data_IF_653334783360
#
_entry.id   IF_653334783360
#
_cell.length_a   1.000
_cell.length_b   1.000
_cell.length_c   1.000
_cell.angle_alpha   90.00
_cell.angle_beta   90.00
_cell.angle_gamma   90.00
#
_symmetry.space_group_name_H-M   'P 1'
#
loop_
_entity.id
_entity.type
_entity.pdbx_description
1 polymer ?
#
# COMPACT_ATOMS: atom_id res chain seq x y z
N UNK A 1 28.76 4.18 -1.02
CA UNK A 1 27.84 4.15 -0.54
C UNK A 1 27.66 4.59 0.98
N UNK A 2 27.66 5.97 1.11
CA UNK A 2 26.76 6.35 2.76
C UNK A 2 26.31 4.73 3.96
N UNK A 3 26.91 4.85 4.36
CA UNK A 3 26.36 3.77 5.90
C UNK A 3 25.42 4.51 6.31
N UNK A 4 25.06 5.33 6.56
CA UNK A 4 23.84 5.86 6.98
C UNK A 4 22.91 6.10 6.10
N UNK A 5 21.40 6.03 6.88
CA UNK A 5 20.23 5.99 6.16
C UNK A 5 20.30 7.30 5.45
N UNK A 6 19.34 8.12 4.68
CA UNK A 6 19.22 9.36 4.45
C UNK A 6 18.29 10.13 5.05
N UNK A 7 17.41 9.35 5.95
CA UNK A 7 16.35 9.90 7.02
C UNK A 7 16.93 9.09 8.30
N UNK A 8 16.90 10.00 9.66
CA UNK A 8 17.39 9.13 10.69
C UNK A 8 16.22 7.95 11.38
N UNK A 9 15.31 8.78 11.60
CA UNK A 9 14.18 7.78 11.75
C UNK A 9 13.69 6.43 11.15
N UNK A 10 14.22 6.25 9.79
CA UNK A 10 14.05 4.57 9.27
C UNK A 10 15.01 3.79 10.23
N UNK A 11 15.94 4.09 10.87
CA UNK A 11 16.80 3.07 11.27
C UNK A 11 16.57 3.17 13.39
N UNK A 12 15.43 4.03 13.84
CA UNK A 12 15.00 3.64 15.07
C UNK A 12 14.50 2.32 15.19
N UNK A 13 14.93 1.64 16.45
CA UNK A 13 14.66 0.54 16.42
C UNK A 13 13.09 0.37 16.89
N UNK A 14 12.15 1.57 17.28
CA UNK A 14 10.79 1.54 17.39
C UNK A 14 10.04 1.72 16.11
N UNK A 15 10.51 2.42 15.42
CA UNK A 15 10.07 2.49 14.19
C UNK A 15 10.24 1.22 13.22
N UNK A 16 11.05 0.24 13.09
CA UNK A 16 11.54 -0.38 13.10
C UNK A 16 10.45 -1.61 13.30
N UNK A 17 10.13 -1.92 14.26
CA UNK A 17 9.47 -2.70 15.23
C UNK A 17 8.04 -2.52 14.56
N UNK A 18 7.18 -1.48 14.65
CA UNK A 18 6.06 -1.09 14.30
C UNK A 18 5.89 -1.29 13.13
N UNK A 19 6.98 -1.05 12.09
CA UNK A 19 6.74 -1.56 10.85
C UNK A 19 6.91 -2.97 10.37
N UNK A 20 7.12 -3.51 11.45
CA UNK A 20 7.57 -4.88 11.15
C UNK A 20 5.73 -5.80 11.93
N UNK A 21 5.37 -5.04 12.77
CA UNK A 21 3.73 -5.03 13.55
C UNK A 21 2.90 -5.40 12.67
N UNK A 22 2.70 -3.93 11.57
CA UNK A 22 2.21 -3.77 10.61
C UNK A 22 2.21 -5.25 9.72
N UNK A 23 3.52 -5.57 9.04
CA UNK A 23 3.73 -6.81 8.10
C UNK A 23 3.22 -8.10 8.80
N UNK A 24 3.00 -7.67 9.80
CA UNK A 24 2.76 -9.46 10.97
C UNK A 24 1.23 -9.45 10.84
N UNK A 25 0.46 -8.38 10.54
CA UNK A 25 -0.92 -8.69 10.90
C UNK A 25 -1.26 -8.09 12.20
N UNK A 26 -0.74 -7.41 12.45
CA UNK A 26 -1.32 -6.67 13.86
C UNK A 26 -0.88 -5.11 13.97
N UNK A 27 -1.64 -4.11 12.57
CA UNK A 27 -1.55 -2.73 12.39
C UNK A 27 -1.88 -1.81 13.98
N UNK A 28 -2.76 -2.13 14.54
CA UNK A 28 -3.16 -1.69 16.16
C UNK A 28 -1.96 -1.52 16.59
N UNK A 29 -1.07 -2.46 16.87
CA UNK A 29 -0.01 -2.38 17.60
C UNK A 29 0.98 -1.47 17.49
N UNK A 30 0.74 -0.94 16.11
CA UNK A 30 1.71 -0.41 15.38
C UNK A 30 0.89 1.00 15.75
N UNK A 31 0.03 1.51 15.85
CA UNK A 31 -0.40 3.06 15.82
C UNK A 31 0.22 3.75 16.83
N UNK A 32 0.25 3.38 18.53
CA UNK A 32 0.52 3.84 19.29
C UNK A 32 2.18 4.12 19.10
N UNK A 33 3.51 3.51 18.47
CA UNK A 33 4.33 3.27 18.40
C UNK A 33 4.35 4.66 17.30
N UNK A 34 3.72 4.54 16.12
CA UNK A 34 3.86 5.70 15.47
C UNK A 34 3.44 7.35 15.61
N UNK A 35 2.19 7.46 16.50
CA UNK A 35 1.91 8.52 16.92
C UNK A 35 3.27 8.92 17.86
N UNK A 36 3.61 8.44 19.09
CA UNK A 36 4.79 8.22 19.34
C UNK A 36 5.82 9.84 19.22
N UNK A 37 6.31 8.66 17.98
CA UNK A 37 7.37 8.75 16.79
C UNK A 37 7.25 10.05 16.41
N UNK A 38 5.84 10.32 15.76
CA UNK A 38 5.70 11.20 14.88
C UNK A 38 6.06 12.83 16.11
N UNK A 39 5.26 12.76 16.91
CA UNK A 39 5.29 13.92 18.15
C UNK A 39 6.49 14.20 18.11
N UNK A 40 7.31 13.32 18.77
CA UNK A 40 9.08 13.45 18.91
C UNK A 40 9.61 13.65 17.47
N UNK A 41 9.14 13.59 16.72
CA UNK A 41 10.43 14.06 15.10
C UNK A 41 9.45 15.41 14.92
N UNK A 42 8.06 15.87 15.17
CA UNK A 42 7.67 17.03 15.16
C UNK A 42 8.21 18.24 16.06
N UNK A 43 8.63 17.72 17.41
CA UNK A 43 9.45 18.39 18.42
C UNK A 43 10.79 19.04 18.17
N UNK A 44 11.31 18.06 17.48
CA UNK A 44 13.01 17.80 17.42
C UNK A 44 13.18 18.50 16.02
N UNK A 45 12.56 18.10 15.25
CA UNK A 45 13.11 18.47 13.89
C UNK A 45 12.04 19.21 13.11
N UNK A 46 11.04 19.27 13.85
CA UNK A 46 9.94 20.28 12.84
C UNK A 46 9.03 19.77 11.98
N UNK A 47 7.75 20.16 12.32
CA UNK A 47 6.44 19.20 11.08
C UNK A 47 7.09 19.47 9.76
N UNK A 48 7.42 20.19 8.98
CA UNK A 48 7.82 19.84 7.97
C UNK A 48 8.99 18.84 7.62
N UNK A 49 9.46 18.20 8.65
CA UNK A 49 10.69 17.43 8.07
C UNK A 49 10.70 16.46 7.52
N UNK A 50 11.48 15.94 7.16
CA UNK A 50 11.37 14.30 6.38
C UNK A 50 11.25 13.16 6.95
N UNK A 51 11.93 13.19 8.61
CA UNK A 51 11.19 12.04 9.32
C UNK A 51 10.14 12.48 10.28
N UNK A 52 9.76 13.06 9.99
CA UNK A 52 8.29 13.79 10.54
C UNK A 52 7.23 13.01 9.19
N UNK A 53 7.13 13.42 8.68
CA UNK A 53 6.70 13.28 7.32
C UNK A 53 6.38 11.12 7.25
N UNK A 54 7.51 10.93 7.12
CA UNK A 54 7.30 9.46 7.29
C UNK A 54 6.09 9.12 8.11
N UNK A 55 6.90 9.41 9.93
CA UNK A 55 6.24 8.45 10.59
C UNK A 55 4.56 9.06 10.40
N UNK A 56 4.02 10.19 9.82
CA UNK A 56 2.66 10.76 9.58
C UNK A 56 2.41 9.53 8.85
N UNK A 57 3.10 9.65 7.18
CA UNK A 57 2.65 8.36 6.53
C UNK A 57 2.43 7.00 7.35
N UNK A 58 3.21 6.24 8.08
CA UNK A 58 3.37 5.07 8.68
C UNK A 58 2.19 4.96 9.65
N UNK A 59 2.04 6.78 10.48
CA UNK A 59 1.02 6.62 11.65
C UNK A 59 -0.67 6.49 10.80
N UNK A 60 -0.67 7.18 9.31
CA UNK A 60 -2.22 6.74 8.54
C UNK A 60 -2.04 5.75 8.33
N UNK A 61 -1.03 4.77 7.44
CA UNK A 61 -1.04 3.31 7.09
C UNK A 61 -1.90 2.72 8.14
N UNK A 62 -0.97 2.68 9.45
CA UNK A 62 -1.32 1.70 10.38
C UNK A 62 -3.03 2.15 10.73
N UNK A 63 -3.49 3.00 10.87
CA UNK A 63 -4.97 3.46 11.44
C UNK A 63 -5.66 2.96 10.45
N UNK A 64 -5.17 2.97 8.93
CA UNK A 64 -6.55 2.45 7.49
C UNK A 64 -6.05 0.84 7.37
N UNK A 65 -4.77 0.26 7.95
CA UNK A 65 -4.80 -0.81 8.01
C UNK A 65 -5.33 -1.73 9.05
N UNK A 66 -5.55 -0.99 10.04
CA UNK A 66 -6.60 -1.35 11.40
C UNK A 66 -7.98 -1.53 10.68
N UNK A 67 -8.45 -0.32 10.14
CA UNK A 67 -10.04 -0.52 9.81
C UNK A 67 -10.11 -1.91 9.11
N UNK A 68 -8.89 -1.66 7.86
CA UNK A 68 -9.33 -2.97 7.18
C UNK A 68 -9.10 -4.39 7.84
N UNK A 69 -8.29 -4.54 8.74
CA UNK A 69 -7.98 -6.06 9.82
C UNK A 69 -9.27 -6.01 10.44
N UNK A 70 -10.44 -5.04 11.40
CA UNK A 70 -11.27 -5.30 11.85
C UNK A 70 -12.20 -5.79 11.24
N UNK A 71 -12.20 -5.14 9.88
CA UNK A 71 -13.71 -5.82 8.62
C UNK A 71 -13.24 -6.86 8.65
N UNK A 72 -12.32 -7.42 8.44
CA UNK A 72 -11.73 -9.03 8.01
C UNK A 72 -12.36 -9.80 9.02
N UNK A 73 -12.20 -9.33 10.77
CA UNK A 73 -11.93 -10.47 12.02
C UNK A 73 -13.84 -10.30 12.15
N UNK A 74 -14.96 -9.11 11.81
CA UNK A 74 -15.93 -9.68 12.48
C UNK A 74 -16.60 -9.56 10.75
N UNK A 75 -16.06 -10.35 9.92
CA UNK A 75 -17.02 -10.81 8.94
C UNK A 75 -16.78 -12.67 8.77
N UNK A 76 -16.57 -12.65 9.62
CA UNK A 76 -16.29 -14.89 10.15
C UNK A 76 -17.19 -15.21 10.81
N UNK A 77 -17.72 -14.84 10.93
CA UNK A 77 -19.12 -15.53 11.89
C UNK A 77 -20.58 -16.15 10.85
N UNK A 78 -19.85 -15.83 9.53
CA UNK A 78 -21.24 -16.15 8.91
C UNK A 78 -20.67 -16.74 7.41
N UNK A 79 -20.04 -17.95 7.18
CA UNK A 79 -20.55 -19.09 6.36
C UNK A 79 -19.94 -20.54 6.51
N UNK A 80 -20.31 -21.23 7.48
CA UNK A 80 -20.30 -22.57 7.16
C UNK A 80 -21.14 -23.12 6.38
N UNK A 81 -20.82 -23.89 5.05
CA UNK A 81 -21.61 -24.71 4.02
C UNK A 81 -22.40 -23.39 2.74
N UNK A 82 -21.45 -22.88 2.06
CA UNK A 82 -22.33 -22.62 0.32
C UNK A 82 -21.55 -23.17 -0.34
N UNK A 83 -21.74 -23.58 -1.25
CA UNK A 83 -20.90 -23.82 -2.45
C UNK A 83 -20.54 -22.62 -3.16
N UNK A 84 -19.99 -22.15 -3.91
CA UNK A 84 -19.22 -21.02 -4.93
C UNK A 84 -20.24 -20.76 -5.84
N UNK A 85 -21.26 -19.28 -5.85
CA UNK A 85 -22.05 -18.80 -6.87
C UNK A 85 -21.55 -17.62 -6.63
N UNK A 86 -20.80 -16.92 -7.75
CA UNK A 86 -20.68 -15.88 -9.02
C UNK A 86 -21.65 -14.52 -7.75
N UNK A 87 -20.63 -14.17 -6.71
CA UNK A 87 -21.07 -12.63 -6.27
C UNK A 87 -18.78 -12.55 -6.21
N UNK A 88 -18.96 -11.26 -7.25
CA UNK A 88 -17.26 -10.96 -7.18
C UNK A 88 -16.70 -10.45 -5.74
N UNK A 89 -15.74 -11.17 -6.05
CA UNK A 89 -14.79 -11.52 -4.37
C UNK A 89 -13.70 -9.97 -5.03
N UNK A 90 -14.62 -8.77 -4.75
CA UNK A 90 -13.55 -7.25 -5.19
C UNK A 90 -12.99 -7.09 -3.26
N UNK A 91 -13.36 -8.20 -2.48
CA UNK A 91 -12.66 -7.69 -1.28
C UNK A 91 -11.44 -8.69 -1.33
N UNK A 92 -11.95 -9.81 -1.86
CA UNK A 92 -10.35 -10.85 -2.10
C UNK A 92 -9.18 -10.34 -2.56
N UNK A 93 -10.00 -9.22 -3.88
CA UNK A 93 -8.54 -8.70 -4.54
C UNK A 93 -8.09 -7.68 -3.54
N UNK A 94 -8.92 -6.45 -2.74
CA UNK A 94 -8.93 -5.66 -2.39
C UNK A 94 -7.51 -6.31 -0.85
N UNK A 95 -7.56 -7.70 -0.35
CA UNK A 95 -7.21 -8.67 1.13
C UNK A 95 -5.55 -8.98 -0.37
N UNK A 96 -5.41 -9.42 -1.53
CA UNK A 96 -4.15 -9.64 -1.93
C UNK A 96 -3.60 -8.23 -2.28
N UNK A 97 -4.24 -7.12 -2.27
CA UNK A 97 -3.20 -5.79 -2.29
C UNK A 97 -2.98 -5.29 -0.78
N UNK A 98 -3.66 -5.27 0.13
CA UNK A 98 -3.41 -5.55 1.27
C UNK A 98 -2.02 -6.03 1.68
N UNK A 99 -2.57 -7.32 1.66
CA UNK A 99 -1.21 -8.47 2.12
C UNK A 99 -0.27 -7.95 1.38
N UNK A 100 -0.52 -7.54 -0.06
CA UNK A 100 1.40 -6.57 -0.60
C UNK A 100 1.50 -6.17 -0.09
N UNK A 101 0.77 -4.56 -0.10
CA UNK A 101 1.37 -3.53 0.41
C UNK A 101 2.53 -3.68 1.53
N UNK A 102 1.83 -4.52 2.37
CA UNK A 102 2.40 -4.59 3.95
C UNK A 102 3.90 -5.36 3.42
N UNK A 103 3.80 -6.25 2.43
CA UNK A 103 5.27 -6.80 2.26
C UNK A 103 6.43 -5.88 1.45
N UNK A 104 5.97 -4.85 0.95
CA UNK A 104 6.52 -4.54 -0.69
C UNK A 104 8.04 -3.16 0.21
N UNK A 105 7.79 -3.13 1.34
CA UNK A 105 8.28 -2.13 2.57
C UNK A 105 9.40 -2.35 2.99
N UNK A 106 9.39 -3.43 3.91
CA UNK A 106 10.31 -4.21 4.73
C UNK A 106 11.81 -4.39 4.40
N UNK A 107 12.18 -4.07 3.42
CA UNK A 107 13.42 -4.96 3.04
C UNK A 107 14.50 -3.96 2.73
N UNK A 108 13.53 -2.63 3.08
CA UNK A 108 14.81 -1.44 2.27
C UNK A 108 15.90 -0.90 3.60
N UNK A 109 15.60 -1.18 4.77
CA UNK A 109 17.05 -0.88 5.91
C UNK A 109 17.26 -1.89 7.06
N UNK A 110 17.17 -2.95 7.35
CA UNK A 110 17.54 -3.59 8.22
C UNK A 110 18.68 -4.68 7.69
N UNK A 111 20.27 -4.64 8.34
CA UNK A 111 20.72 -5.83 8.24
C UNK A 111 19.93 -6.83 9.61
N UNK A 112 20.23 -8.23 8.81
CA UNK A 112 19.80 -9.26 9.40
C UNK A 112 20.50 -10.08 10.45
N UNK A 113 20.09 -9.66 12.08
CA UNK A 113 21.06 -10.54 13.09
C UNK A 113 20.87 -11.66 13.00
N UNK A 114 22.21 -12.89 13.05
CA UNK A 114 22.02 -14.48 12.71
C UNK A 114 21.19 -14.57 13.69
N UNK A 115 20.66 -15.51 13.96
CA UNK A 115 19.82 -17.17 14.71
C UNK A 115 20.28 -17.29 15.76
N UNK A 116 20.44 -16.50 17.03
CA UNK A 116 20.44 -18.12 18.13
C UNK A 116 18.95 -17.31 19.50
N UNK A 117 17.82 -18.12 19.18
CA UNK A 117 16.84 -17.65 20.26
C UNK A 117 17.00 -19.12 21.60
N UNK A 118 17.19 -18.33 22.25
CA UNK A 118 17.30 -19.29 23.62
C UNK A 118 15.90 -19.76 24.10
N UNK A 119 15.77 -20.69 24.67
CA UNK A 119 14.52 -21.27 25.41
C UNK A 119 14.35 -20.94 27.20
N UNK A 120 13.14 -20.43 27.02
CA UNK A 120 12.51 -20.03 28.57
C UNK A 120 11.02 -21.02 28.56
N UNK A 121 11.12 -21.63 29.49
CA UNK A 121 10.23 -22.09 30.05
C UNK A 121 9.33 -21.05 30.50
N UNK A 122 7.87 -20.89 30.81
CA UNK A 122 7.17 -21.00 31.95
C UNK A 122 5.94 -21.61 31.52
N UNK A 123 4.65 -22.36 32.25
CA UNK A 123 4.84 -22.89 33.42
C UNK A 123 3.20 -23.00 34.22
N UNK A 124 2.75 -23.84 33.77
CA UNK A 124 1.14 -24.13 34.15
C UNK A 124 0.73 -23.68 35.27
N UNK A 125 -0.16 -23.29 35.60
CA UNK A 125 -1.32 -23.25 36.52
C UNK A 125 -3.04 -23.13 36.75
N UNK A 126 -3.76 -23.52 36.60
CA UNK A 126 -5.13 -23.39 36.72
C UNK A 126 -6.42 -22.13 37.08
N UNK A 127 -7.24 -21.77 37.23
CA UNK A 127 -8.89 -22.15 36.75
C UNK A 127 -9.22 -21.98 38.15
N UNK A 128 -10.26 -20.99 37.95
CA UNK A 128 -11.44 -21.49 39.28
C UNK A 128 -12.64 -20.93 38.46
N UNK A 129 -13.86 -21.57 38.34
CA UNK A 129 -15.48 -21.49 38.05
C UNK A 129 -16.49 -20.46 38.59
N UNK A 130 -16.87 -19.38 38.31
CA UNK A 130 -18.71 -20.00 38.74
C UNK A 130 -19.48 -19.51 37.52
N UNK A 131 -20.44 -20.36 37.22
CA UNK A 131 -21.80 -19.84 36.72
C UNK A 131 -22.81 -18.64 37.33
N UNK A 132 -23.58 -18.25 36.58
CA UNK A 132 -24.71 -17.59 37.17
C UNK A 132 -25.61 -16.55 36.36
N UNK A 133 -25.98 -16.59 35.57
CA UNK A 133 -27.84 -15.58 34.90
C UNK A 133 -27.22 -14.18 34.71
N UNK A 134 -27.77 -14.50 33.21
CA UNK A 134 -28.55 -13.64 32.86
C UNK A 134 -29.39 -12.37 33.56
N UNK A 135 -29.70 -11.05 32.55
CA UNK A 135 -30.78 -10.65 32.11
C UNK A 135 -30.67 -9.73 30.35
N UNK A 136 -31.52 -10.16 30.07
CA UNK A 136 -31.78 -9.57 28.52
C UNK A 136 -32.12 -7.79 28.87
N UNK A 137 -31.15 -7.11 28.14
CA UNK A 137 -31.43 -5.69 27.65
C UNK A 137 -31.14 -5.67 26.25
N UNK A 138 -31.67 -6.28 24.89
CA UNK A 138 -31.62 -6.38 23.80
C UNK A 138 -31.96 -4.68 23.05
N UNK A 139 -31.01 -3.57 22.96
CA UNK A 139 -31.27 -2.55 22.29
C UNK A 139 -29.80 -2.28 21.52
N UNK A 140 -29.74 -2.44 20.54
CA UNK A 140 -28.70 -1.86 19.75
C UNK A 140 -27.31 -1.33 19.72
N UNK A 141 -26.38 -1.81 19.87
CA UNK A 141 -25.09 -1.82 19.95
C UNK A 141 -24.21 -1.39 18.58
N UNK A 142 -25.13 -1.31 17.72
CA UNK A 142 -24.43 -1.32 16.27
C UNK A 142 -24.14 0.23 15.36
N UNK A 143 -23.75 1.14 16.62
CA UNK A 143 -23.74 2.82 16.25
C UNK A 143 -22.04 3.01 16.51
N UNK A 144 -21.54 2.50 17.48
CA UNK A 144 -20.15 2.77 18.01
C UNK A 144 -18.91 2.27 17.08
N UNK A 145 -19.17 1.37 16.45
CA UNK A 145 -17.69 0.02 15.71
C UNK A 145 -17.84 0.89 14.76
N UNK A 146 -18.64 1.35 13.83
CA UNK A 146 -18.48 1.73 12.20
C UNK A 146 -18.22 3.41 12.45
N UNK A 147 -18.28 4.44 13.68
CA UNK A 147 -18.00 5.53 14.14
C UNK A 147 -16.59 6.00 13.99
N UNK A 148 -16.05 4.58 14.89
CA UNK A 148 -14.62 4.97 15.09
C UNK A 148 -13.76 4.71 13.84
N UNK A 149 -14.05 3.67 13.11
CA UNK A 149 -14.02 3.36 11.57
C UNK A 149 -13.64 4.48 10.16
N UNK A 150 -15.14 5.28 10.27
CA UNK A 150 -14.88 5.92 9.70
C UNK A 150 -13.93 7.53 10.34
N UNK A 151 -13.68 7.94 11.41
CA UNK A 151 -12.49 8.91 12.58
C UNK A 151 -11.54 8.26 11.74
N UNK A 152 -10.52 7.48 12.34
CA UNK A 152 -9.76 6.16 11.87
C UNK A 152 -9.13 6.30 10.35
N UNK A 153 -10.26 6.54 9.21
CA UNK A 153 -10.03 6.44 7.91
C UNK A 153 -9.64 7.85 7.96
N UNK A 154 -10.63 8.84 8.02
CA UNK A 154 -9.93 10.38 8.12
C UNK A 154 -9.13 10.60 8.56
N UNK A 155 -8.78 10.00 9.50
CA UNK A 155 -7.61 10.93 9.72
C UNK A 155 -5.99 10.01 8.94
N UNK A 156 -6.29 9.13 8.65
CA UNK A 156 -5.11 8.38 8.16
C UNK A 156 -5.31 8.87 6.97
N UNK A 157 -6.09 9.28 5.48
CA UNK A 157 -6.08 10.02 4.92
C UNK A 157 -5.86 11.40 4.96
N UNK A 158 -6.12 12.12 6.65
CA UNK A 158 -5.42 13.69 6.49
C UNK A 158 -3.51 13.34 7.26
N UNK A 159 -3.20 12.66 7.24
CA UNK A 159 -1.92 11.87 7.97
C UNK A 159 -1.08 11.58 6.94
N UNK A 160 -1.95 10.74 5.50
CA UNK A 160 -0.95 10.40 4.30
C UNK A 160 -0.81 11.65 3.72
N UNK A 161 -2.09 12.38 3.39
CA UNK A 161 -2.31 13.30 2.66
C UNK A 161 -0.97 14.61 2.94
N UNK A 162 -0.86 14.88 4.17
CA UNK A 162 0.38 15.41 4.68
C UNK A 162 1.66 15.09 4.70
N UNK A 163 1.80 14.14 4.68
CA UNK A 163 3.31 13.78 4.65
C UNK A 163 3.59 13.71 2.58
N UNK A 164 2.86 13.25 2.20
CA UNK A 164 2.60 13.68 0.99
C UNK A 164 3.06 14.98 0.44
N UNK A 165 2.21 15.84 0.95
CA UNK A 165 2.71 17.07 0.59
C UNK A 165 3.95 17.91 0.96
N UNK A 166 4.12 17.31 2.20
CA UNK A 166 5.89 17.79 2.55
C UNK A 166 6.93 17.14 1.54
N UNK A 167 6.49 15.79 1.43
CA UNK A 167 7.71 14.83 0.39
C UNK A 167 7.68 15.77 -0.96
N UNK A 168 6.70 15.98 -1.75
CA UNK A 168 6.41 17.07 -2.97
C UNK A 168 7.29 18.06 -2.39
N UNK A 169 6.59 19.47 -1.91
CA UNK A 169 7.00 20.98 -1.00
C UNK A 169 8.95 20.37 -1.39
N UNK A 170 9.62 19.46 -0.69
CA UNK A 170 11.00 19.18 -0.67
C UNK A 170 11.62 18.82 -1.84
N UNK A 171 10.85 17.78 -2.30
CA UNK A 171 11.48 17.47 -3.86
C UNK A 171 11.53 18.64 -4.88
N UNK A 172 10.41 19.84 -4.94
CA UNK A 172 10.08 21.12 -5.48
C UNK A 172 11.15 21.26 -5.97
N UNK A 173 11.49 22.17 -7.31
CA UNK A 173 12.65 23.11 -7.43
C UNK A 173 13.06 24.32 -6.21
N UNK A 174 13.82 24.49 -5.76
CA UNK A 174 14.11 25.33 -4.62
C UNK A 174 13.82 26.56 -4.91
N UNK A 175 12.65 27.92 -4.47
CA UNK A 175 12.78 29.11 -4.70
C UNK A 175 14.06 29.57 -4.35
N UNK A 176 14.51 30.75 -4.70
CA UNK A 176 16.00 31.49 -4.03
C UNK A 176 15.93 31.94 -3.08
N UNK A 177 14.72 31.45 -2.64
CA UNK A 177 14.17 32.12 -0.50
C UNK A 177 14.30 31.10 0.22
N UNK A 178 14.47 29.60 -0.43
CA UNK A 178 14.03 28.78 0.09
C UNK A 178 15.73 27.66 0.56
N UNK A 179 16.68 28.56 0.50
CA UNK A 179 18.26 27.97 0.59
C UNK A 179 18.12 27.05 2.43
N UNK A 180 17.42 27.33 3.06
CA UNK A 180 17.01 26.75 4.32
C UNK A 180 16.65 25.77 4.64
N UNK A 181 15.31 25.22 3.58
CA UNK A 181 14.85 24.26 3.39
C UNK A 181 15.41 23.32 2.33
N UNK A 182 16.57 23.02 1.50
CA UNK A 182 17.42 22.61 1.02
C UNK A 182 17.46 20.73 1.45
N UNK A 183 17.16 19.84 1.09
CA UNK A 183 17.59 18.77 1.40
C UNK A 183 18.41 18.22 0.76
N UNK A 184 19.61 17.04 1.52
CA UNK A 184 20.66 16.46 0.51
C UNK A 184 20.29 16.08 -0.82
N UNK A 185 20.89 15.90 -1.94
CA UNK A 185 20.44 14.62 -3.14
C UNK A 185 20.30 13.45 -2.78
N UNK A 186 20.71 12.63 -1.52
CA UNK A 186 20.21 11.58 -1.29
C UNK A 186 19.04 11.58 -0.70
N UNK A 187 18.65 12.48 0.06
CA UNK A 187 17.32 12.53 0.83
C UNK A 187 16.29 13.15 -0.13
N UNK A 188 16.47 13.66 -1.33
CA UNK A 188 15.83 13.83 -2.23
C UNK A 188 15.36 12.66 -3.41
N UNK A 189 16.25 11.78 -3.77
CA UNK A 189 16.31 10.64 -4.15
C UNK A 189 15.46 9.49 -3.19
N UNK A 190 15.60 9.62 -2.27
CA UNK A 190 14.86 9.03 -1.14
C UNK A 190 13.60 9.32 -1.30
N UNK A 191 13.14 10.59 -0.85
CA UNK A 191 11.61 11.13 -0.93
C UNK A 191 11.15 10.77 -2.70
N UNK A 192 12.11 11.15 -3.94
CA UNK A 192 11.20 10.69 -4.60
C UNK A 192 11.12 9.19 -4.79
N UNK A 193 11.61 7.74 -4.36
CA UNK A 193 11.56 6.33 -4.19
C UNK A 193 10.30 6.51 -3.25
N UNK A 194 9.91 7.15 -2.47
CA UNK A 194 8.96 7.11 -1.45
C UNK A 194 6.99 7.89 -2.05
N UNK A 195 7.39 8.52 -3.14
CA UNK A 195 6.45 9.42 -3.26
C UNK A 195 5.20 8.68 -3.76
N UNK A 196 5.38 7.55 -4.51
CA UNK A 196 4.67 6.49 -5.18
C UNK A 196 4.22 5.36 -4.60
N UNK A 197 4.78 5.18 -3.69
CA UNK A 197 4.60 4.24 -2.25
C UNK A 197 3.19 4.76 -1.56
N UNK A 198 3.58 6.53 -1.13
CA UNK A 198 2.30 7.42 -0.66
C UNK A 198 0.97 7.76 -1.23
N UNK A 199 1.54 7.89 -2.69
CA UNK A 199 0.08 7.88 -3.69
C UNK A 199 -0.22 6.62 -3.89
N UNK A 200 0.15 5.29 -3.95
CA UNK A 200 -0.51 3.82 -3.95
C UNK A 200 -1.41 3.82 -2.79
N UNK A 201 -1.05 3.85 -1.46
CA UNK A 201 -1.66 3.98 -0.22
C UNK A 201 -2.79 4.85 -0.42
N UNK A 202 -2.77 6.58 -0.85
CA UNK A 202 -3.82 7.00 -0.73
C UNK A 202 -4.86 6.48 -1.63
N UNK A 203 -4.47 6.45 -2.85
CA UNK A 203 -5.24 5.53 -4.12
C UNK A 203 -6.18 4.15 -3.14
N UNK A 204 -5.69 3.24 -2.07
CA UNK A 204 -5.43 2.50 -1.68
C UNK A 204 -6.96 2.99 -0.79
N UNK A 205 -6.95 3.72 0.17
CA UNK A 205 -7.77 4.79 0.82
C UNK A 205 -9.19 5.32 0.19
N UNK A 206 -8.87 5.82 -0.47
CA UNK A 206 -10.34 6.35 -1.85
C UNK A 206 -10.35 5.36 -2.46
N UNK A 207 -9.72 3.99 -3.30
CA UNK A 207 -10.50 3.03 -3.06
C UNK A 207 -11.66 2.22 -2.02
N UNK A 208 -11.28 2.20 -1.11
CA UNK A 208 -11.66 1.91 0.28
C UNK A 208 -13.06 2.76 0.80
N UNK A 209 -12.91 4.30 0.35
CA UNK A 209 -14.11 5.05 0.13
C UNK A 209 -15.02 5.06 -1.05
N UNK A 210 -14.53 4.17 -1.94
CA UNK A 210 -15.16 3.99 -3.54
C UNK A 210 -14.95 5.32 -4.15
N UNK A 211 -14.30 6.41 -3.38
CA UNK A 211 -13.81 7.15 -4.50
C UNK A 211 -12.99 7.17 -5.56
N UNK A 212 -13.42 6.39 -6.85
CA UNK A 212 -12.51 5.97 -7.40
C UNK A 212 -12.25 6.57 -8.52
N UNK A 213 -12.72 8.30 -9.20
CA UNK A 213 -11.90 9.15 -9.50
C UNK A 213 -10.20 8.94 -8.91
N UNK A 214 -10.75 9.72 -7.23
CA UNK A 214 -9.27 10.01 -6.85
C UNK A 214 -8.61 9.08 -6.59
N UNK A 215 -9.00 7.49 -6.40
CA UNK A 215 -7.82 6.54 -6.49
C UNK A 215 -7.47 6.46 -7.55
N UNK A 216 -8.05 6.17 -8.97
CA UNK A 216 -7.06 6.58 -10.31
C UNK A 216 -6.24 7.51 -10.15
N UNK A 217 -6.82 8.60 -9.98
CA UNK A 217 -5.96 10.03 -10.09
C UNK A 217 -4.44 9.54 -9.09
N UNK A 218 -4.43 8.68 -8.21
CA UNK A 218 -3.27 8.86 -6.94
C UNK A 218 -2.72 7.62 -7.79
N UNK A 219 -3.19 6.29 -8.22
CA UNK A 219 -2.31 5.52 -9.02
C UNK A 219 -1.96 5.90 -10.32
N UNK A 220 -2.21 6.59 -10.99
CA UNK A 220 -1.78 7.54 -12.16
C UNK A 220 -0.86 8.33 -11.79
N UNK A 221 -0.86 8.87 -10.72
CA UNK A 221 0.64 9.81 -10.70
C UNK A 221 1.52 8.81 -9.94
N UNK A 222 0.93 7.92 -9.06
CA UNK A 222 2.04 7.02 -9.03
C UNK A 222 2.86 6.26 -10.15
N UNK A 223 1.71 5.74 -10.56
CA UNK A 223 2.70 5.01 -12.56
C UNK A 223 3.95 5.98 -12.91
N UNK A 224 3.27 7.43 -12.97
CA UNK A 224 4.38 8.38 -14.13
C UNK A 224 5.54 7.93 -13.19
N UNK A 225 5.68 8.27 -12.12
CA UNK A 225 7.40 8.09 -11.41
C UNK A 225 7.72 6.66 -11.49
N UNK A 226 6.81 5.59 -11.36
CA UNK A 226 7.68 4.17 -11.43
C UNK A 226 7.75 4.19 -13.22
N UNK A 227 7.11 4.50 -14.08
CA UNK A 227 7.37 4.63 -15.48
C UNK A 227 8.73 5.36 -16.14
N UNK A 228 8.89 6.35 -15.17
CA UNK A 228 9.88 7.33 -15.52
C UNK A 228 11.25 6.94 -14.99
N UNK A 229 11.12 6.00 -13.77
CA UNK A 229 12.36 5.31 -13.06
C UNK A 229 12.68 3.94 -14.24
N UNK A 230 11.79 3.32 -14.14
CA UNK A 230 11.58 2.07 -15.41
C UNK A 230 12.49 2.33 -16.82
N UNK A 231 12.04 3.50 -17.29
CA UNK A 231 12.61 3.99 -18.19
C UNK A 231 14.33 4.03 -18.31
N UNK A 232 14.64 5.34 -17.38
CA UNK A 232 15.95 5.43 -17.00
C UNK A 232 16.66 3.97 -16.26
N UNK A 233 16.17 3.20 -15.71
CA UNK A 233 16.75 1.56 -15.84
C UNK A 233 16.69 0.37 -16.96
N UNK A 234 15.84 0.83 -18.17
CA UNK A 234 15.74 -0.18 -19.19
C UNK A 234 16.76 0.67 -20.13
N UNK A 235 17.93 1.80 -20.11
CA UNK A 235 18.52 2.39 -20.74
C UNK A 235 19.77 1.60 -20.11
N UNK A 236 20.21 1.32 -19.24
CA UNK A 236 21.59 1.18 -18.60
C UNK A 236 21.84 -0.30 -19.17
N UNK A 237 23.05 -0.54 -19.93
CA UNK A 237 23.06 -1.52 -20.62
C UNK A 237 24.56 -2.67 -20.15
N UNK A 238 23.89 -2.58 -18.51
CA UNK A 238 24.38 -3.22 -17.54
C UNK A 238 23.68 -4.51 -17.70
N UNK A 239 23.91 -5.97 -16.83
CA UNK A 239 22.86 -7.11 -16.86
C UNK A 239 22.09 -7.12 -15.77
N UNK A 240 21.23 -7.56 -16.16
CA UNK A 240 19.56 -7.21 -15.27
C UNK A 240 20.05 -7.37 -13.92
N UNK A 241 19.83 -6.31 -13.27
CA UNK A 241 19.48 -6.60 -11.73
C UNK A 241 18.30 -6.34 -11.23
N UNK A 242 18.32 -7.21 -9.88
CA UNK A 242 17.41 -7.21 -8.80
C UNK A 242 16.97 -6.23 -8.46
N UNK A 243 17.53 -4.72 -8.82
CA UNK A 243 16.80 -3.47 -8.63
C UNK A 243 15.91 -2.94 -10.16
N UNK A 244 16.37 -2.86 -11.10
CA UNK A 244 15.80 -3.64 -12.35
C UNK A 244 14.54 -4.50 -12.46
N UNK A 245 14.40 -5.79 -11.77
CA UNK A 245 13.16 -6.51 -11.71
C UNK A 245 12.27 -5.91 -10.53
N UNK A 246 12.57 -5.21 -9.39
CA UNK A 246 11.51 -4.80 -8.42
C UNK A 246 11.14 -3.37 -9.25
N UNK A 247 12.22 -2.55 -10.28
CA UNK A 247 11.14 -1.53 -10.23
C UNK A 247 10.64 -2.00 -11.38
N UNK A 248 10.50 -2.86 -12.43
CA UNK A 248 9.79 -3.49 -13.40
C UNK A 248 8.66 -3.99 -12.44
N UNK A 249 8.71 -4.59 -11.92
CA UNK A 249 7.59 -5.04 -11.20
C UNK A 249 6.75 -4.13 -10.55
N UNK A 250 7.00 -2.94 -9.63
CA UNK A 250 6.18 -2.25 -8.82
C UNK A 250 5.64 -1.29 -10.52
N UNK A 251 6.16 -1.26 -11.48
CA UNK A 251 5.71 -0.29 -12.64
C UNK A 251 4.68 -1.37 -12.87
N UNK A 252 4.17 -2.59 -13.74
CA UNK A 252 3.11 -3.47 -13.65
C UNK A 252 2.19 -3.42 -12.56
N UNK A 253 2.70 -3.66 -11.07
CA UNK A 253 1.79 -3.29 -9.79
C UNK A 253 0.76 -1.74 -10.19
N UNK A 254 1.27 -0.47 -10.97
CA UNK A 254 0.20 0.40 -10.71
C UNK A 254 -0.24 0.58 -11.73
N UNK A 255 0.10 -0.06 -12.92
CA UNK A 255 -0.90 -0.59 -14.49
C UNK A 255 -1.90 -1.49 -13.90
N UNK A 256 -1.79 -2.75 -12.62
CA UNK A 256 -3.38 -3.14 -12.13
C UNK A 256 -3.68 -2.19 -11.45
N UNK A 257 -3.45 -1.40 -10.67
CA UNK A 257 -4.29 -0.89 -9.68
C UNK A 257 -4.97 0.10 -10.37
N UNK A 258 -4.61 0.72 -11.54
CA UNK A 258 -5.15 1.48 -12.68
C UNK A 258 -6.52 1.21 -12.86
N UNK A 259 -6.06 -0.14 -14.00
CA UNK A 259 -7.10 -0.78 -14.21
C UNK A 259 -8.22 -1.34 -13.87
N UNK A 260 -7.58 -1.92 -12.26
CA UNK A 260 -8.61 -1.79 -11.21
C UNK A 260 -9.71 -1.10 -10.65
N UNK A 261 -9.01 -0.44 -10.21
CA UNK A 261 -9.95 1.15 -9.95
C UNK A 261 -10.60 1.50 -11.07
N UNK A 262 -11.02 1.49 -12.24
CA UNK A 262 -11.17 1.86 -13.29
C UNK A 262 -12.37 0.82 -13.74
N UNK A 263 -12.28 -0.53 -12.90
CA UNK A 263 -13.57 -1.59 -13.16
C UNK A 263 -14.48 -1.51 -12.18
N UNK A 264 -14.01 -1.13 -10.91
CA UNK A 264 -14.50 -1.11 -9.48
C UNK A 264 -15.74 0.42 -9.81
N UNK A 265 -15.67 1.05 -10.43
CA UNK A 265 -16.33 2.17 -11.19
C UNK A 265 -18.20 1.79 -11.35
N UNK A 266 -18.87 1.99 -10.69
CA UNK A 266 -20.29 1.79 -11.29
C UNK A 266 -20.59 1.38 -12.93
N UNK A 267 -21.30 0.95 -13.25
CA UNK A 267 -21.53 0.60 -14.40
C UNK A 267 -22.48 2.27 -15.12
N UNK A 268 -21.80 2.94 -16.15
CA UNK A 268 -22.81 4.13 -16.62
C UNK A 268 -22.17 4.93 -15.90
N UNK A 269 -20.95 5.31 -15.42
CA UNK A 269 -20.39 6.29 -14.41
C UNK A 269 -19.21 6.94 -15.59
N UNK A 270 -19.28 7.85 -15.69
CA UNK A 270 -17.74 8.52 -16.06
C UNK A 270 -16.68 8.71 -14.20
N UNK A 271 -15.55 8.12 -14.79
CA UNK A 271 -14.30 8.38 -13.63
C UNK A 271 -14.00 9.76 -13.86
N UNK A 272 -14.25 10.41 -12.86
CA UNK A 272 -13.85 12.03 -12.54
C UNK A 272 -13.32 12.36 -11.16
N UNK A 273 -12.61 13.30 -11.55
CA UNK A 273 -11.34 13.67 -10.15
C UNK A 273 -12.05 15.26 -9.90
N UNK A 274 -12.72 15.85 -8.91
CA UNK A 274 -12.32 16.87 -8.72
C UNK A 274 -10.76 17.68 -7.75
N UNK A 275 -10.39 18.35 -8.72
CA UNK A 275 -9.78 18.82 -8.27
C UNK A 275 -9.88 20.53 -7.63
N UNK A 276 -9.22 20.99 -6.84
CA UNK A 276 -9.26 22.25 -6.22
C UNK A 276 -9.55 23.41 -7.23
N UNK A 277 -9.11 23.50 -8.23
CA UNK A 277 -9.61 24.34 -9.53
C UNK A 277 -9.82 23.96 -10.77
N UNK A 278 -10.21 22.43 -11.12
CA UNK A 278 -10.33 21.59 -12.13
C UNK A 278 -10.55 19.98 -11.81
N UNK A 279 -12.66 19.83 -12.90
CA UNK A 279 -12.43 18.55 -12.57
C UNK A 279 -11.62 17.85 -13.32
N UNK A 280 -11.20 16.72 -13.74
CA UNK A 280 -10.41 15.72 -14.09
C UNK A 280 -11.41 14.93 -14.96
N UNK A 281 -11.70 14.87 -15.78
CA UNK A 281 -12.20 13.19 -16.68
C UNK A 281 -11.06 12.35 -16.72
N UNK A 282 -10.96 11.30 -16.20
CA UNK A 282 -9.85 10.21 -16.67
C UNK A 282 -10.44 9.13 -17.32
N UNK A 283 -11.85 8.77 -17.33
CA UNK A 283 -12.38 7.78 -18.56
C UNK A 283 -13.88 8.14 -18.11
N UNK A 284 -14.55 8.18 -19.59
CA UNK A 284 -16.05 8.08 -19.81
C UNK A 284 -16.71 7.27 -19.53
N UNK A 285 -17.90 6.88 -19.10
CA UNK A 285 -18.45 5.41 -19.05
C UNK A 285 -17.88 4.67 -20.36
N UNK A 286 -18.51 4.96 -21.59
CA UNK A 286 -18.71 5.16 -22.54
C UNK A 286 -17.06 4.29 -22.90
N UNK A 287 -16.07 4.74 -22.56
CA UNK A 287 -14.68 4.15 -22.85
C UNK A 287 -13.69 3.77 -21.49
N UNK A 288 -14.10 3.51 -20.83
CA UNK A 288 -13.85 2.96 -19.14
C UNK A 288 -13.25 1.80 -19.12
N UNK A 289 -14.18 0.82 -19.95
CA UNK A 289 -13.71 -0.67 -20.32
C UNK A 289 -12.64 -1.31 -21.06
N UNK A 290 -12.29 -0.07 -21.89
CA UNK A 290 -11.73 -0.32 -22.91
C UNK A 290 -10.35 0.43 -22.26
N UNK A 291 -10.20 1.46 -22.10
CA UNK A 291 -8.80 2.46 -20.95
C UNK A 291 -8.55 1.37 -20.29
N UNK A 292 -9.29 0.79 -19.48
CA UNK A 292 -8.96 -0.31 -18.35
C UNK A 292 -8.23 -1.60 -18.82
N UNK A 293 -8.80 -2.05 -20.04
CA UNK A 293 -8.09 -3.04 -20.96
C UNK A 293 -6.95 -2.70 -21.52
N UNK A 294 -6.64 -1.62 -21.60
CA UNK A 294 -5.55 -1.10 -22.27
C UNK A 294 -4.24 -0.72 -20.78
N UNK A 295 -4.48 -0.68 -20.06
CA UNK A 295 -3.64 -0.90 -18.70
C UNK A 295 -3.16 -2.39 -18.09
N UNK A 296 -4.63 -3.15 -18.43
CA UNK A 296 -4.08 -4.67 -18.12
C UNK A 296 -3.63 -5.37 -18.90
N UNK A 297 -3.10 -4.97 -20.21
CA UNK A 297 -2.87 -5.47 -21.54
C UNK A 297 -1.29 -5.29 -21.34
N UNK A 298 -1.48 -3.86 -20.90
CA UNK A 298 0.44 -3.03 -20.80
C UNK A 298 0.61 -3.87 -19.44
N UNK A 299 -0.12 -4.32 -18.29
CA UNK A 299 0.53 -5.17 -17.24
C UNK A 299 0.92 -6.41 -17.84
N UNK A 300 0.12 -7.19 -18.54
CA UNK A 300 -0.07 -8.60 -18.58
C UNK A 300 1.15 -8.96 -19.97
N UNK A 301 1.66 -7.73 -20.89
CA UNK A 301 2.69 -8.25 -21.91
C UNK A 301 3.90 -7.91 -20.57
N UNK A 302 3.76 -6.81 -20.13
CA UNK A 302 4.78 -6.83 -19.52
C UNK A 302 5.43 -7.56 -17.96
N UNK A 303 4.63 -8.24 -17.14
CA UNK A 303 4.75 -9.18 -16.67
C UNK A 303 5.32 -10.38 -17.01
N UNK A 304 4.95 -10.96 -18.23
CA UNK A 304 5.48 -11.90 -19.30
C UNK A 304 6.85 -12.00 -19.02
N UNK A 305 7.41 -10.50 -19.67
CA UNK A 305 8.87 -10.08 -20.00
C UNK A 305 10.11 -9.94 -18.24
N UNK A 306 9.11 -9.70 -17.44
CA UNK A 306 9.41 -9.62 -15.91
C UNK A 306 9.71 -11.41 -15.62
N UNK A 307 8.87 -12.23 -15.86
CA UNK A 307 8.87 -14.02 -15.40
C UNK A 307 9.86 -13.93 -16.34
N UNK A 308 10.57 -14.19 -17.50
CA UNK A 308 11.44 -14.37 -17.87
C UNK A 308 12.75 -14.16 -17.79
N UNK A 309 12.59 -12.84 -17.35
CA UNK A 309 13.90 -12.20 -16.58
C UNK A 309 14.41 -13.02 -15.48
N UNK A 310 13.24 -13.03 -14.47
CA UNK A 310 13.89 -13.78 -12.99
C UNK A 310 14.11 -15.38 -13.81
N UNK A 311 13.47 -16.30 -14.47
CA UNK A 311 13.61 -17.82 -15.23
C UNK A 311 15.36 -17.51 -15.17
N UNK A 312 15.81 -16.22 -16.04
CA UNK A 312 16.91 -16.26 -16.61
C UNK A 312 17.79 -15.94 -15.36
N UNK A 313 17.81 -15.14 -14.54
CA UNK A 313 18.31 -14.65 -13.16
C UNK A 313 18.48 -16.01 -12.41
N UNK A 314 17.48 -16.76 -12.43
CA UNK A 314 17.83 -17.88 -11.34
C UNK A 314 18.36 -19.06 -11.87
N UNK A 315 18.21 -19.07 -13.21
CA UNK A 315 19.07 -20.18 -13.84
C UNK A 315 20.80 -19.52 -14.13
N UNK A 316 20.84 -18.57 -13.69
CA UNK A 316 22.49 -17.85 -13.21
C UNK A 316 22.85 -18.17 -11.64
N UNK A 317 22.05 -18.26 -11.14
CA UNK A 317 21.72 -18.54 -9.91
C UNK A 317 21.77 -17.39 -8.56
N UNK A 318 21.32 -16.47 -9.08
CA UNK A 318 20.92 -15.01 -8.50
C UNK A 318 19.72 -15.52 -7.44
N UNK A 319 20.61 -14.86 -5.95
CA UNK A 319 19.12 -15.07 -5.15
C UNK A 319 18.38 -13.91 -5.34
N UNK A 320 16.68 -14.43 -5.63
CA UNK A 320 16.25 -12.91 -5.97
C UNK A 320 15.50 -12.66 -4.57
N UNK A 321 15.73 -13.35 -3.14
CA UNK A 321 15.08 -12.66 -1.98
C UNK A 321 13.56 -12.75 -2.00
N UNK A 322 13.11 -11.69 -1.58
CA UNK A 322 11.49 -11.36 -1.08
C UNK A 322 11.02 -11.76 -2.47
N UNK A 323 11.70 -10.83 -3.94
CA UNK A 323 10.85 -10.55 -5.12
C UNK A 323 10.26 -11.44 -5.57
N UNK A 324 10.76 -13.24 -5.23
CA UNK A 324 10.01 -13.95 -5.65
C UNK A 324 8.15 -14.17 -5.10
N UNK A 325 8.40 -13.85 -3.80
CA UNK A 325 6.95 -13.79 -3.14
C UNK A 325 6.22 -12.58 -3.75
N UNK A 326 6.83 -11.44 -3.60
CA UNK A 326 6.30 -10.09 -4.39
C UNK A 326 5.79 -10.41 -6.06
N UNK A 327 6.47 -11.20 -6.79
CA UNK A 327 6.45 -11.39 -8.25
C UNK A 327 5.09 -12.53 -8.39
N UNK A 328 4.78 -13.24 -7.60
CA UNK A 328 3.57 -14.13 -7.15
C UNK A 328 2.50 -13.47 -7.24
N UNK A 329 2.42 -12.43 -6.07
CA UNK A 329 1.89 -11.30 -5.93
C UNK A 329 1.17 -10.83 -7.04
N UNK A 330 1.66 -10.42 -7.58
CA UNK A 330 2.01 -9.57 -8.52
C UNK A 330 1.22 -10.29 -9.86
N UNK A 331 1.28 -11.44 -10.14
CA UNK A 331 0.58 -12.58 -10.83
C UNK A 331 -0.94 -13.04 -10.54
N UNK A 332 -1.07 -12.98 -9.22
CA UNK A 332 -2.06 -12.91 -8.32
C UNK A 332 -2.99 -11.43 -9.13
N UNK A 333 -2.78 -10.34 -8.79
CA UNK A 333 -2.65 -9.36 -9.25
C UNK A 333 -3.71 -8.95 -10.99
N UNK A 334 -2.52 -9.50 -11.80
CA UNK A 334 -2.85 -9.74 -12.92
C UNK A 334 -4.23 -10.34 -13.38
N UNK A 335 -4.03 -11.71 -12.54
CA UNK A 335 -5.39 -12.80 -13.08
C UNK A 335 -6.42 -12.09 -12.64
N UNK A 336 -6.53 -11.32 -10.95
CA UNK A 336 -8.07 -10.40 -10.82
C UNK A 336 -8.33 -10.19 -11.54
N UNK A 337 -7.60 -8.66 -12.71
CA UNK A 337 -8.27 -8.15 -13.32
C UNK A 337 -8.74 -8.31 -14.30
N UNK A 338 -8.04 -9.73 -14.99
CA UNK A 338 -8.49 -10.56 -16.02
C UNK A 338 -9.69 -11.15 -15.63
N UNK A 339 -10.10 -11.78 -14.40
CA UNK A 339 -11.10 -12.32 -14.09
C UNK A 339 -12.50 -11.61 -14.20
N UNK A 340 -12.10 -9.91 -13.63
CA UNK A 340 -12.78 -8.71 -13.98
C UNK A 340 -13.23 -8.90 -14.95
N UNK A 341 -12.55 -8.50 -15.96
CA UNK A 341 -13.06 -8.18 -17.42
C UNK A 341 -14.37 -9.62 -18.05
N UNK A 342 -13.91 -10.77 -17.47
CA UNK A 342 -14.64 -11.72 -17.67
C UNK A 342 -15.80 -11.97 -17.19
N UNK A 343 -15.79 -11.69 -16.01
CA UNK A 343 -17.20 -11.49 -15.38
C UNK A 343 -18.02 -10.45 -16.15
N UNK A 344 -17.65 -9.10 -16.65
CA UNK A 344 -18.51 -7.60 -17.00
C UNK A 344 -18.66 -8.57 -18.46
N UNK A 345 -17.97 -9.78 -19.49
CA UNK A 345 -18.42 -9.71 -20.84
C UNK A 345 -19.23 -10.73 -20.65
N UNK A 346 -19.62 -11.30 -19.17
CA UNK A 346 -20.69 -12.55 -19.06
C UNK A 346 -21.64 -11.71 -18.84
N UNK A 347 -22.04 -11.04 -17.67
CA UNK A 347 -22.61 -10.01 -17.57
C UNK A 347 -24.02 -9.15 -18.70
N UNK A 348 -22.72 -8.68 -20.16
CA UNK A 348 -23.29 -8.22 -21.09
C UNK A 348 -23.90 -9.21 -22.36
N UNK A 349 -24.15 -10.15 -21.66
CA UNK A 349 -25.02 -11.69 -22.48
C UNK A 349 -25.96 -12.05 -22.00
#
# INVERSE_FOLDING_TARGET
MSSNPPIAIATDPRFILARKLITSGSPESAIDIFANLLERCREKLGEESLDAALCQYEYGNSLFRAVLHRQYEDGTDAVDERKPAAKSDGERQREIMAAAAEKRFGAASSPEPSKKRAKIESGADKSLSNDGADKDTDEKAETEADASDEDDVALALEMIETALHILLARVAAPSESDKAKRISDEQKEWALDQIPRFLICLGDVYSFQEAHGKSVDAYIRALSYREDKWKEMKESKDSFSIEQLKCKRLYIEACCLVAEALLACPDGEDVVCDGEDETVTYAKASERIDFANSWYEMARVELNDLLCQMAKMAAQKVDLGSEKKDTCILVEMVAGVGFAFDGLKKAAK
#
